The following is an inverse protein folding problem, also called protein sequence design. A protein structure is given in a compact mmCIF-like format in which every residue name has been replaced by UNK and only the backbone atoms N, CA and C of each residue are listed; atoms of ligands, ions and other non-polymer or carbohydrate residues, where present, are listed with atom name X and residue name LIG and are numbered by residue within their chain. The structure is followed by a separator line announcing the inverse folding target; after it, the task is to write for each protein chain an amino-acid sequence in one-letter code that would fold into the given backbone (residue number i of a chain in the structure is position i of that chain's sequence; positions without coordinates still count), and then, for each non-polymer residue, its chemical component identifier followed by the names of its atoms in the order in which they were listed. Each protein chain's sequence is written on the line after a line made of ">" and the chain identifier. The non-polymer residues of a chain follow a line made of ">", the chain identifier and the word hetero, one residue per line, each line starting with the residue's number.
data_IF_283871391611
#
_entry.id   IF_283871391611
#
_cell.length_a   1.000
_cell.length_b   1.000
_cell.length_c   1.000
_cell.angle_alpha   90.00
_cell.angle_beta   90.00
_cell.angle_gamma   90.00
#
_symmetry.space_group_name_H-M   'P 1'
#
loop_
_entity.id
_entity.type
_entity.pdbx_description
1 polymer ?
#
# COMPACT_ATOMS: atom_id res chain seq x y z
N UNK A 1 0.37 22.74 -21.31
CA UNK A 1 -0.38 22.84 -19.88
C UNK A 1 -1.16 22.03 -19.91
N UNK A 2 -1.40 21.42 -18.81
CA UNK A 2 -2.18 20.57 -18.04
C UNK A 2 -1.80 19.51 -16.82
N UNK A 3 -0.55 19.85 -16.12
CA UNK A 3 0.06 18.84 -15.33
C UNK A 3 -1.32 19.44 -14.00
N UNK A 4 -2.41 18.65 -14.15
CA UNK A 4 -3.53 18.64 -12.92
C UNK A 4 -2.46 18.34 -11.84
N UNK A 5 -1.08 18.96 -10.95
CA UNK A 5 -1.03 18.44 -9.68
C UNK A 5 -2.47 18.25 -8.90
N UNK A 6 -2.75 16.94 -8.04
CA UNK A 6 -3.12 16.33 -7.13
C UNK A 6 -2.81 17.39 -5.90
N UNK A 7 -3.55 18.61 -5.80
CA UNK A 7 -3.16 19.62 -4.77
C UNK A 7 -4.06 18.51 -3.30
N UNK A 8 -4.36 17.31 -3.20
CA UNK A 8 -4.66 16.49 -1.90
C UNK A 8 -3.30 16.06 -1.45
N UNK A 9 -2.87 16.39 -0.45
CA UNK A 9 -2.29 15.46 0.32
C UNK A 9 -2.37 14.42 0.86
N UNK A 10 -1.61 13.19 0.97
CA UNK A 10 -1.54 12.10 1.60
C UNK A 10 -2.00 11.97 3.21
N UNK A 11 -3.14 11.42 3.29
CA UNK A 11 -3.37 11.28 5.24
C UNK A 11 -2.65 10.23 5.37
N UNK A 12 -1.48 10.13 6.73
CA UNK A 12 -1.05 8.52 6.96
C UNK A 12 -1.61 8.51 8.76
N UNK A 13 -1.86 7.48 8.98
CA UNK A 13 -1.86 7.48 10.41
C UNK A 13 -1.67 6.14 10.77
N UNK A 14 -0.79 5.49 11.69
CA UNK A 14 -0.69 4.40 12.46
C UNK A 14 -1.41 3.73 13.84
N UNK A 15 -1.17 2.63 14.20
CA UNK A 15 -1.67 2.05 15.56
C UNK A 15 -0.80 0.86 16.28
N UNK A 16 -0.62 1.41 17.26
CA UNK A 16 0.93 0.25 17.57
C UNK A 16 0.14 -0.88 18.45
N UNK A 17 -1.43 -0.88 18.38
CA UNK A 17 -2.19 -1.93 19.49
C UNK A 17 -2.11 -2.91 19.31
N UNK A 18 -2.00 -3.88 20.04
CA UNK A 18 -2.01 -5.56 19.50
C UNK A 18 -3.29 -5.95 19.05
N UNK A 19 -4.04 -5.63 19.96
CA UNK A 19 -5.98 -5.57 19.14
C UNK A 19 -5.78 -5.29 18.10
N UNK A 20 -6.33 -6.13 17.17
CA UNK A 20 -6.55 -5.67 15.74
C UNK A 20 -7.40 -5.29 15.47
N UNK A 21 -8.60 -5.16 15.74
CA UNK A 21 -10.51 -4.54 16.13
C UNK A 21 -10.19 -2.92 16.68
N UNK A 22 -8.83 -3.00 18.04
CA UNK A 22 -9.01 -1.17 18.86
C UNK A 22 -7.74 -0.85 17.33
N UNK A 23 -6.96 -1.01 17.06
CA UNK A 23 -5.75 -0.79 16.23
C UNK A 23 -6.69 0.22 15.07
N UNK A 24 -7.36 -0.91 14.58
CA UNK A 24 -8.25 -0.16 13.24
C UNK A 24 -8.89 0.85 13.63
N UNK A 25 -9.71 0.50 14.74
CA UNK A 25 -10.52 1.79 15.21
C UNK A 25 -9.37 2.73 15.38
N UNK A 26 -8.22 3.10 16.47
CA UNK A 26 -7.83 4.36 16.22
C UNK A 26 -7.12 4.95 14.95
N UNK A 27 -7.01 3.72 13.59
CA UNK A 27 -6.92 4.61 12.46
C UNK A 27 -8.18 4.93 11.93
N UNK A 28 -9.08 4.57 11.73
CA UNK A 28 -10.22 4.81 11.26
C UNK A 28 -10.50 6.40 11.69
N UNK A 29 -10.65 6.38 13.13
CA UNK A 29 -11.13 7.72 14.04
C UNK A 29 -10.29 8.71 13.84
N UNK A 30 -8.63 8.26 13.53
CA UNK A 30 -7.70 9.71 12.99
C UNK A 30 -8.18 9.87 11.64
N UNK A 31 -7.97 9.07 11.11
CA UNK A 31 -7.84 9.21 9.63
C UNK A 31 -8.87 9.88 8.93
N UNK A 32 -9.96 9.88 9.31
CA UNK A 32 -11.63 10.89 9.18
C UNK A 32 -10.67 11.96 9.48
N UNK A 33 -10.42 12.29 10.99
CA UNK A 33 -10.73 13.46 10.67
C UNK A 33 -9.10 14.22 10.29
N UNK A 34 -8.07 13.27 9.89
CA UNK A 34 -7.03 13.74 8.47
C UNK A 34 -7.99 14.59 7.42
N UNK A 35 -8.54 13.80 7.00
CA UNK A 35 -9.71 13.90 5.67
C UNK A 35 -10.39 15.02 5.54
N UNK A 36 -10.96 15.35 7.18
CA UNK A 36 -11.72 16.08 7.57
C UNK A 36 -13.02 15.84 6.82
N UNK A 37 -13.62 14.95 7.38
CA UNK A 37 -14.69 14.34 6.43
C UNK A 37 -14.59 13.86 5.43
N UNK A 38 -13.81 13.87 4.57
CA UNK A 38 -13.87 13.86 2.69
C UNK A 38 -13.40 11.97 2.86
N UNK A 39 -14.33 11.55 1.85
CA UNK A 39 -14.29 10.29 1.57
C UNK A 39 -12.92 10.12 0.69
N UNK A 40 -12.17 8.75 1.23
CA UNK A 40 -11.11 8.47 0.42
C UNK A 40 -10.90 7.81 -0.68
N UNK A 41 -10.28 8.19 -2.02
CA UNK A 41 -10.37 8.05 -3.49
C UNK A 41 -8.97 6.72 -3.20
N UNK A 42 -8.15 6.59 -2.46
CA UNK A 42 -7.56 5.13 -2.49
C UNK A 42 -7.17 5.46 -0.66
N UNK A 43 -6.68 3.77 -0.31
CA UNK A 43 -6.40 3.76 0.95
C UNK A 43 -5.10 2.43 0.58
N UNK A 44 -3.95 2.66 1.03
CA UNK A 44 -2.88 1.77 0.99
C UNK A 44 -3.41 1.36 2.54
N UNK A 45 -3.42 0.43 3.02
CA UNK A 45 -3.28 -0.45 4.14
C UNK A 45 -2.03 -1.53 4.67
N UNK A 46 -1.37 -1.13 5.67
CA UNK A 46 -0.16 -2.31 5.41
C UNK A 46 -0.64 -2.92 7.48
N UNK A 47 -0.36 -3.97 7.22
CA UNK A 47 -0.41 -4.94 8.69
C UNK A 47 0.64 -5.44 9.33
N UNK A 48 1.09 -5.05 10.34
CA UNK A 48 2.13 -5.88 10.97
C UNK A 48 1.79 -7.63 11.21
N UNK A 49 2.81 -8.29 11.80
CA UNK A 49 2.71 -9.50 11.90
C UNK A 49 1.04 -10.10 12.71
N UNK A 50 1.48 -9.21 13.84
CA UNK A 50 0.09 -9.48 15.11
C UNK A 50 -1.39 -9.54 14.39
N UNK A 51 -1.57 -8.73 13.40
CA UNK A 51 -3.01 -8.25 12.68
C UNK A 51 -2.72 -9.82 11.40
N UNK A 52 -1.85 -10.41 11.01
CA UNK A 52 -2.05 -11.38 9.73
C UNK A 52 -3.33 -11.93 9.88
N UNK A 53 -3.54 -12.56 10.67
CA UNK A 53 -4.50 -13.42 10.58
C UNK A 53 -6.02 -12.94 10.52
N UNK A 54 -6.14 -11.33 10.61
CA UNK A 54 -6.97 -10.95 10.65
C UNK A 54 -7.62 -9.65 9.18
N UNK A 55 -6.50 -9.95 8.51
CA UNK A 55 -6.06 -9.43 7.01
C UNK A 55 -7.14 -9.00 6.72
N UNK A 56 -7.98 -10.24 6.07
CA UNK A 56 -9.28 -10.03 5.26
C UNK A 56 -10.21 -9.33 5.83
N UNK A 57 -10.41 -9.72 7.13
CA UNK A 57 -11.67 -9.17 8.19
C UNK A 57 -11.19 -7.58 7.93
N UNK A 58 -9.68 -7.43 8.55
CA UNK A 58 -9.65 -6.01 8.25
C UNK A 58 -10.26 -4.70 7.18
N UNK A 59 -9.44 -5.75 6.10
CA UNK A 59 -10.01 -4.80 4.94
C UNK A 59 -11.43 -4.70 4.62
N UNK A 60 -12.14 -5.42 4.96
CA UNK A 60 -13.71 -5.85 4.48
C UNK A 60 -14.21 -4.54 5.41
N UNK A 61 -13.75 -4.84 6.72
CA UNK A 61 -14.14 -3.35 7.69
C UNK A 61 -13.60 -2.21 7.30
N UNK A 62 -12.17 -2.12 6.37
CA UNK A 62 -11.82 -0.40 5.84
C UNK A 62 -12.85 -0.16 4.86
N UNK A 63 -12.96 -0.86 3.90
CA UNK A 63 -13.86 -1.01 3.16
C UNK A 63 -15.72 -0.34 3.78
N UNK A 64 -16.11 -0.81 4.35
CA UNK A 64 -16.84 -0.84 5.17
C UNK A 64 -17.33 0.65 5.71
N UNK A 65 -16.34 1.30 6.60
CA UNK A 65 -15.96 2.35 7.43
C UNK A 65 -16.04 3.68 6.32
N UNK A 66 -15.09 3.36 5.77
CA UNK A 66 -14.45 4.26 5.06
C UNK A 66 -14.63 4.53 3.31
N UNK A 67 -15.02 3.55 2.59
CA UNK A 67 -15.99 3.12 1.41
C UNK A 67 -14.77 3.54 0.45
N UNK A 68 -14.00 3.37 0.16
CA UNK A 68 -12.40 4.28 -0.45
C UNK A 68 -12.72 3.31 -2.17
N UNK A 69 -12.56 4.12 -2.94
CA UNK A 69 -13.13 3.49 -4.56
C UNK A 69 -11.86 2.17 -4.71
N UNK A 70 -10.75 2.88 -3.78
CA UNK A 70 -9.39 1.90 -4.18
C UNK A 70 -9.27 1.58 -2.82
N UNK A 71 -9.06 0.13 -1.90
CA UNK A 71 -7.94 -0.47 -1.15
C UNK A 71 -7.04 -1.53 -1.83
N UNK A 72 -5.67 -1.11 -1.43
CA UNK A 72 -4.68 -1.86 -1.71
C UNK A 72 -3.97 -2.07 -0.59
N UNK A 73 -3.45 -3.32 -0.28
CA UNK A 73 -2.50 -3.28 0.90
C UNK A 73 -1.29 -4.85 0.66
N UNK A 74 -0.60 -4.82 1.66
CA UNK A 74 0.48 -6.16 2.26
C UNK A 74 -0.01 -5.99 3.45
N UNK A 75 0.47 -7.41 4.06
CA UNK A 75 1.25 -7.83 5.24
C UNK A 75 3.20 -7.13 5.03
N UNK A 76 3.06 -6.80 6.17
CA UNK A 76 4.80 -6.80 5.93
C UNK A 76 4.88 -6.69 7.55
N UNK A 77 6.45 -7.96 7.96
CA UNK A 77 7.04 -7.88 8.63
C UNK A 77 8.08 -7.02 9.06
N UNK A 78 8.34 -6.19 8.58
CA UNK A 78 9.45 -5.54 8.65
C UNK A 78 8.56 -4.42 8.90
N UNK A 79 8.58 -3.09 9.90
CA UNK A 79 7.90 -2.29 10.20
C UNK A 79 7.53 -1.71 8.88
N UNK A 80 6.52 -0.79 9.16
CA UNK A 80 5.72 0.14 7.95
C UNK A 80 6.65 1.39 8.12
N UNK A 81 7.56 2.07 7.29
CA UNK A 81 7.61 3.47 6.62
C UNK A 81 6.38 4.37 6.19
N UNK A 82 6.35 5.16 6.91
CA UNK A 82 5.05 6.28 6.97
C UNK A 82 5.69 7.67 6.48
N UNK A 83 4.75 8.39 6.28
CA UNK A 83 5.31 9.88 6.14
C UNK A 83 5.75 10.54 7.53
N UNK A 84 4.79 9.95 8.86
CA UNK A 84 4.70 10.46 10.37
C UNK A 84 6.25 9.82 10.71
N UNK A 85 6.88 9.42 9.79
CA UNK A 85 8.33 7.90 10.58
C UNK A 85 8.15 6.78 9.90
N UNK A 86 9.16 5.95 10.84
CA UNK A 86 9.24 4.53 10.58
C UNK A 86 8.95 3.85 11.62
N UNK A 87 8.03 2.89 11.66
CA UNK A 87 7.43 2.22 12.85
C UNK A 87 7.97 0.97 12.63
N UNK A 88 8.89 0.35 13.70
CA UNK A 88 9.85 -0.70 13.63
C UNK A 88 8.84 -2.05 14.50
N UNK A 89 7.50 -1.56 15.38
CA UNK A 89 6.86 -1.87 15.64
C UNK A 89 5.83 -3.48 14.92
N UNK A 90 6.29 -4.31 15.26
CA UNK A 90 5.63 -5.40 14.76
C UNK A 90 3.69 -5.85 14.94
N UNK A 91 3.43 -4.71 15.60
CA UNK A 91 2.03 -4.52 15.91
C UNK A 91 1.66 -3.08 15.04
N UNK A 92 2.14 -2.78 14.28
CA UNK A 92 1.68 -1.36 13.98
C UNK A 92 1.07 -1.82 12.52
N UNK A 93 -0.52 -0.99 12.72
CA UNK A 93 -1.47 -1.25 11.78
C UNK A 93 -1.02 0.33 10.85
N UNK A 94 -1.28 0.20 9.68
CA UNK A 94 -1.15 1.57 8.81
C UNK A 94 -1.99 1.78 8.08
N UNK A 95 -2.51 3.23 7.85
CA UNK A 95 -3.39 3.28 6.65
C UNK A 95 -2.90 4.61 6.11
N UNK A 96 -2.75 5.13 4.63
CA UNK A 96 -2.37 6.09 4.36
C UNK A 96 -3.68 6.28 3.16
N UNK A 97 -4.01 7.03 3.25
CA UNK A 97 -5.47 7.65 1.65
C UNK A 97 -4.89 8.77 1.57
N UNK A 98 -5.69 9.19 0.13
CA UNK A 98 -5.62 10.14 -0.24
C UNK A 98 -6.90 10.41 -1.06
N UNK A 99 -7.48 11.73 -0.93
CA UNK A 99 -9.17 12.03 -2.00
C UNK A 99 -8.74 12.39 -3.36
N UNK A 100 -9.51 11.37 -4.45
CA UNK A 100 -9.34 11.58 -5.40
C UNK A 100 -10.49 12.35 -6.31
N UNK A 101 -10.53 13.20 -7.24
CA UNK A 101 -11.08 13.56 -8.29
C UNK A 101 -12.04 12.78 -8.52
N UNK A 102 -13.51 13.20 -8.24
CA UNK A 102 -14.84 12.14 -8.64
C UNK A 102 -14.78 11.21 -9.71
N UNK A 103 -14.12 11.69 -11.00
CA UNK A 103 -14.30 11.13 -12.20
C UNK A 103 -12.58 9.72 -12.41
N UNK A 104 -11.66 10.40 -11.54
CA UNK A 104 -10.71 9.12 -10.92
C UNK A 104 -10.87 7.67 -11.11
N UNK A 105 -11.14 6.99 -12.02
CA UNK A 105 -11.52 5.43 -12.19
C UNK A 105 -10.35 4.87 -11.41
N UNK A 106 -10.63 3.83 -10.99
CA UNK A 106 -9.56 3.31 -9.94
C UNK A 106 -10.04 1.93 -9.64
N UNK A 107 -9.07 0.36 -10.22
CA UNK A 107 -8.95 -0.43 -10.44
C UNK A 107 -8.34 -1.44 -9.44
N UNK A 108 -8.43 -2.12 -8.36
CA UNK A 108 -7.54 -2.60 -8.08
C UNK A 108 -7.68 -4.25 -8.58
N UNK A 109 -6.41 -4.65 -8.10
CA UNK A 109 -6.07 -5.95 -9.00
C UNK A 109 -5.19 -6.67 -7.98
N UNK A 110 -6.04 -8.53 -7.86
CA UNK A 110 -4.72 -9.13 -7.26
C UNK A 110 -4.05 -10.23 -8.20
N UNK A 111 -3.32 -10.69 -8.42
CA UNK A 111 -3.17 -11.81 -9.33
C UNK A 111 -2.14 -13.13 -8.37
N UNK A 112 -1.69 -14.22 -8.63
CA UNK A 112 -1.03 -15.18 -8.29
C UNK A 112 0.24 -15.56 -8.73
N UNK A 113 0.08 -14.84 -10.02
CA UNK A 113 1.07 -15.33 -11.09
C UNK A 113 1.14 -14.07 -11.83
N UNK A 114 3.06 -13.82 -12.34
CA UNK A 114 2.84 -12.65 -13.35
C UNK A 114 2.33 -13.22 -14.00
N UNK A 115 1.41 -14.07 -14.92
CA UNK A 115 1.21 -14.85 -16.23
C UNK A 115 -0.45 -14.37 -16.29
N UNK A 116 -0.82 -13.23 -15.40
CA UNK A 116 -2.41 -13.17 -15.16
C UNK A 116 -1.86 -11.55 -15.70
N UNK A 117 -1.42 -10.66 -15.68
CA UNK A 117 -0.72 -9.69 -16.39
C UNK A 117 -1.72 -9.43 -17.41
N UNK A 118 -1.65 -10.31 -18.57
CA UNK A 118 -2.58 -10.24 -19.64
C UNK A 118 -3.58 -9.29 -19.34
N UNK A 119 -4.22 -10.34 -18.83
CA UNK A 119 -6.27 -10.03 -17.91
C UNK A 119 -6.53 -8.92 -17.02
N UNK A 120 -5.14 -8.32 -16.46
CA UNK A 120 -5.00 -7.36 -15.78
C UNK A 120 -4.94 -5.74 -17.07
N UNK A 121 -4.24 -6.44 -17.88
CA UNK A 121 -3.99 -5.27 -18.70
C UNK A 121 -5.58 -5.09 -19.72
N UNK A 122 -6.10 -5.80 -19.82
CA UNK A 122 -7.52 -6.09 -20.89
C UNK A 122 -8.53 -5.43 -19.75
N UNK A 123 -8.67 -5.11 -18.51
CA UNK A 123 -9.69 -5.17 -17.43
C UNK A 123 -9.70 -3.31 -17.35
N UNK A 124 -8.22 -2.72 -17.76
CA UNK A 124 -7.65 -1.50 -18.15
C UNK A 124 -7.38 -0.92 -19.30
N UNK A 125 -7.40 -1.55 -20.33
CA UNK A 125 -6.94 -0.95 -21.66
C UNK A 125 -7.68 -0.01 -22.18
N UNK A 126 -9.01 0.35 -21.20
CA UNK A 126 -9.57 1.83 -22.18
C UNK A 126 -8.87 3.14 -21.25
N UNK A 127 -7.97 2.90 -20.16
CA UNK A 127 -7.09 3.72 -19.61
C UNK A 127 -6.63 4.43 -20.72
N UNK A 128 -6.43 6.24 -20.73
CA UNK A 128 -5.20 7.15 -21.51
C UNK A 128 -4.01 6.99 -20.50
N UNK A 129 -3.31 7.40 -19.43
CA UNK A 129 -2.44 7.57 -19.30
C UNK A 129 -2.43 6.98 -17.29
N UNK A 130 -2.49 5.27 -17.52
CA UNK A 130 -2.36 5.09 -16.43
C UNK A 130 -1.29 5.20 -15.16
N UNK A 131 -1.48 5.29 -14.08
CA UNK A 131 -0.49 5.29 -13.05
C UNK A 131 -1.02 3.87 -12.37
N UNK A 132 0.09 3.14 -11.92
CA UNK A 132 0.21 2.08 -11.27
C UNK A 132 1.18 2.00 -10.00
N UNK A 133 -0.10 1.01 -8.64
CA UNK A 133 1.19 0.72 -7.02
C UNK A 133 0.75 -0.46 -7.35
N UNK A 134 2.22 -1.35 -7.26
CA UNK A 134 2.27 -2.71 -7.35
C UNK A 134 2.81 -2.94 -5.90
N UNK A 135 2.39 -4.13 -5.07
CA UNK A 135 2.79 -4.47 -3.89
C UNK A 135 2.90 -5.93 -4.10
N UNK A 136 4.43 -6.66 -3.88
CA UNK A 136 4.51 -8.18 -3.63
C UNK A 136 5.53 -8.50 -2.78
N UNK A 137 5.67 -9.70 -2.59
CA UNK A 137 6.95 -10.32 -1.85
C UNK A 137 8.45 -10.18 -2.68
N UNK A 138 8.95 -10.59 -2.04
CA UNK A 138 10.58 -10.69 -2.65
C UNK A 138 10.30 -12.29 -2.97
N UNK A 139 10.76 -11.91 -3.93
CA UNK A 139 10.84 -13.37 -4.98
C UNK A 139 10.02 -12.88 -6.15
N UNK A 140 8.95 -12.14 -6.48
CA UNK A 140 8.03 -12.00 -7.82
C UNK A 140 9.25 -10.96 -8.50
N UNK A 141 9.26 -10.98 -10.04
CA UNK A 141 10.21 -10.55 -10.96
C UNK A 141 9.06 -9.40 -11.45
N UNK A 142 8.74 -8.15 -10.63
CA UNK A 142 8.30 -7.23 -10.80
C UNK A 142 8.75 -6.66 -12.09
N UNK A 143 9.95 -6.50 -12.49
CA UNK A 143 10.20 -6.17 -13.86
C UNK A 143 10.00 -6.49 -14.78
N UNK A 144 9.09 -8.00 -15.04
CA UNK A 144 8.34 -8.54 -15.99
C UNK A 144 7.30 -7.96 -15.82
N UNK A 145 6.76 -8.01 -14.81
CA UNK A 145 5.18 -7.43 -14.93
C UNK A 145 5.04 -5.81 -15.68
N UNK A 146 6.09 -4.79 -14.84
CA UNK A 146 6.61 -3.37 -15.66
C UNK A 146 7.09 -3.32 -16.76
N UNK A 147 7.72 -4.09 -17.32
CA UNK A 147 7.43 -4.03 -18.65
C UNK A 147 6.81 -4.59 -19.62
N UNK A 148 5.24 -5.47 -19.94
CA UNK A 148 4.27 -5.62 -19.60
C UNK A 148 3.38 -4.42 -19.78
N UNK A 149 3.16 -3.55 -18.97
CA UNK A 149 2.81 -2.47 -18.44
C UNK A 149 2.95 -1.24 -19.49
N UNK A 150 4.19 -1.67 -19.59
CA UNK A 150 4.98 -0.23 -19.95
C UNK A 150 4.82 -0.38 -21.59
N UNK A 151 5.04 -1.97 -22.20
CA UNK A 151 4.24 -2.18 -23.72
C UNK A 151 2.92 -1.74 -23.85
N UNK A 152 2.39 -1.89 -22.69
CA UNK A 152 0.86 -1.22 -23.30
C UNK A 152 1.18 0.03 -22.99
N UNK A 153 1.42 0.83 -22.09
CA UNK A 153 0.90 2.00 -21.42
C UNK A 153 2.71 2.73 -21.69
N UNK A 154 2.83 3.08 -22.70
CA UNK A 154 4.55 3.67 -22.29
C UNK A 154 4.59 4.83 -21.76
N UNK A 155 3.44 5.53 -21.20
CA UNK A 155 3.82 6.79 -20.21
C UNK A 155 3.67 6.56 -19.39
N UNK A 156 2.73 5.03 -18.64
CA UNK A 156 2.33 5.00 -17.28
C UNK A 156 3.46 5.21 -16.22
N UNK A 157 3.33 5.66 -15.45
CA UNK A 157 3.68 5.55 -14.04
C UNK A 157 3.67 4.73 -13.33
N UNK A 158 4.94 3.96 -12.60
CA UNK A 158 4.77 2.61 -11.85
C UNK A 158 5.51 2.72 -10.78
N UNK A 159 4.40 2.75 -9.42
CA UNK A 159 5.36 2.61 -8.74
C UNK A 159 5.50 1.55 -7.77
N UNK A 160 6.45 0.92 -7.28
CA UNK A 160 6.23 -0.67 -6.62
C UNK A 160 6.76 -0.46 -5.10
N UNK A 161 6.45 -1.23 -4.46
CA UNK A 161 7.17 -1.67 -3.25
C UNK A 161 7.36 -3.18 -3.08
N UNK A 162 8.64 -3.82 -2.54
CA UNK A 162 8.63 -5.03 -2.02
C UNK A 162 9.01 -5.46 -0.61
N UNK A 163 7.98 -6.22 -0.31
CA UNK A 163 7.83 -6.88 1.26
C UNK A 163 8.86 -7.77 1.21
N UNK A 164 9.42 -7.72 2.41
CA UNK A 164 10.44 -8.78 2.96
C UNK A 164 9.94 -8.90 4.10
N UNK A 165 9.85 -10.41 4.21
CA UNK A 165 9.39 -11.08 5.76
C UNK A 165 9.92 -12.30 6.65
N UNK A 166 9.36 -12.93 7.18
CA UNK A 166 9.74 -14.41 7.30
C UNK A 166 9.16 -15.14 7.37
N UNK A 167 10.08 -16.79 7.16
CA UNK A 167 9.22 -17.98 6.53
C UNK A 167 7.93 -18.52 7.04
N UNK A 168 6.83 -19.08 7.24
CA UNK A 168 6.87 -19.50 7.75
C UNK A 168 6.77 -21.60 7.63
N UNK A 169 6.38 -21.98 8.69
CA UNK A 169 7.07 -23.45 8.62
C UNK A 169 7.09 -24.14 7.46
N UNK A 170 6.32 -23.89 6.38
CA UNK A 170 6.56 -24.61 4.98
C UNK A 170 8.32 -23.64 4.71
N UNK A 171 8.50 -22.52 4.92
CA UNK A 171 9.56 -21.83 4.15
C UNK A 171 9.48 -20.59 3.20
N UNK A 172 8.02 -19.81 3.72
CA UNK A 172 7.60 -19.18 2.46
C UNK A 172 7.45 -17.49 3.04
N UNK A 173 7.03 -16.84 2.40
CA UNK A 173 7.06 -14.93 3.30
C UNK A 173 5.58 -15.32 3.56
N UNK A 174 5.25 -14.61 4.54
CA UNK A 174 3.52 -14.45 4.62
C UNK A 174 3.14 -13.11 4.24
N UNK A 175 3.16 -13.43 2.52
CA UNK A 175 2.78 -12.14 1.89
C UNK A 175 1.10 -11.80 1.65
N UNK A 176 0.19 -11.26 2.46
CA UNK A 176 -1.40 -11.12 1.86
C UNK A 176 -1.46 -9.50 1.37
N UNK A 177 -2.16 -9.63 -0.11
CA UNK A 177 -2.15 -8.95 -0.74
C UNK A 177 -3.45 -8.32 -0.61
N UNK A 178 -3.86 -7.39 -0.96
CA UNK A 178 -5.56 -6.38 -0.64
C UNK A 178 -6.17 -5.87 -1.86
N UNK A 179 -6.81 -6.23 -2.26
CA UNK A 179 -7.83 -5.34 -3.48
C UNK A 179 -9.31 -5.28 -3.02
N UNK A 180 -9.17 -4.18 -2.93
CA UNK A 180 -10.81 -3.86 -2.43
C UNK A 180 -11.35 -4.57 -0.92
N UNK A 181 -12.11 -5.50 -0.97
CA UNK A 181 -12.49 -5.97 0.23
C UNK A 181 -11.95 -7.81 -0.01
N UNK A 182 -11.37 -8.23 -1.02
CA UNK A 182 -10.31 -9.48 -1.28
C UNK A 182 -9.22 -9.34 -0.59
N UNK A 183 -8.64 -10.46 0.09
CA UNK A 183 -7.17 -10.65 0.21
C UNK A 183 -6.79 -12.50 -0.56
N UNK A 184 -5.58 -12.12 -0.76
CA UNK A 184 -5.09 -13.64 -1.45
C UNK A 184 -3.15 -13.85 -0.91
N UNK A 185 -3.49 -14.99 -0.51
CA UNK A 185 -1.80 -14.97 -0.56
C UNK A 185 -0.75 -15.27 -1.54
N UNK A 186 0.49 -15.03 -1.13
CA UNK A 186 1.50 -15.14 -2.55
C UNK A 186 1.07 -14.77 -3.63
N UNK A 187 0.90 -13.09 -4.50
CA UNK A 187 0.39 -12.71 -5.07
C UNK A 187 0.99 -11.38 -5.29
N UNK A 188 0.66 -10.45 -6.52
CA UNK A 188 1.29 -9.09 -6.79
C UNK A 188 -0.45 -8.40 -6.37
N UNK A 189 -0.25 -7.58 -5.22
CA UNK A 189 -1.75 -6.89 -5.26
C UNK A 189 -1.22 -5.50 -6.03
N UNK A 190 -2.27 -4.86 -6.68
CA UNK A 190 -2.09 -3.57 -7.63
C UNK A 190 -3.41 -3.29 -7.51
N UNK A 191 -2.73 -1.75 -7.85
CA UNK A 191 -4.12 -1.06 -8.22
C UNK A 191 -3.59 0.21 -9.60
N UNK A 192 -4.73 -0.07 -10.76
CA UNK A 192 -4.42 0.83 -11.77
C UNK A 192 -5.73 2.11 -11.58
N UNK A 193 -4.80 3.10 -11.72
CA UNK A 193 -5.66 4.62 -11.94
C UNK A 193 -5.33 5.14 -13.29
N UNK A 194 -6.93 5.74 -13.38
CA UNK A 194 -6.84 6.75 -14.67
C UNK A 194 -6.86 7.62 -14.57
N UNK A 195 -5.19 8.22 -13.99
CA UNK A 195 -4.74 9.50 -13.78
C UNK A 195 -3.41 8.78 -13.60
N UNK A 196 -2.25 10.20 -13.91
CA UNK A 196 -1.19 10.29 -12.95
C UNK A 196 -0.78 10.41 -12.06
N UNK A 197 -0.37 10.03 -11.15
CA UNK A 197 -0.13 10.17 -9.92
C UNK A 197 0.90 11.37 -9.58
N UNK A 198 0.98 11.86 -8.74
CA UNK A 198 1.90 12.76 -8.29
C UNK A 198 3.25 11.46 -7.16
N UNK A 199 4.46 11.92 -6.93
CA UNK A 199 5.35 11.48 -6.97
C UNK A 199 4.95 10.86 -5.06
N UNK A 200 4.79 9.44 -5.05
CA UNK A 200 4.33 9.01 -3.38
C UNK A 200 6.16 8.78 -3.23
N UNK A 201 6.51 10.13 -2.01
CA UNK A 201 7.96 10.03 -1.25
C UNK A 201 8.06 9.13 -0.11
N UNK A 202 7.93 8.30 -0.39
CA UNK A 202 8.76 7.39 1.04
C UNK A 202 10.20 7.83 1.32
N UNK A 203 10.78 8.72 1.60
CA UNK A 203 11.99 8.59 2.26
C UNK A 203 12.14 7.35 3.22
N UNK A 204 12.71 6.27 3.35
CA UNK A 204 13.40 5.34 3.73
C UNK A 204 14.88 5.99 4.34
N UNK A 205 14.95 6.25 5.47
CA UNK A 205 16.15 6.72 6.31
C UNK A 205 16.46 8.41 5.98
N UNK A 206 15.19 9.44 6.51
CA UNK A 206 15.95 10.36 7.54
C UNK A 206 16.32 9.87 8.67
N UNK A 207 17.09 9.94 9.43
CA UNK A 207 16.86 9.49 10.97
C UNK A 207 17.27 11.01 11.68
N UNK A 208 15.88 11.16 12.05
CA UNK A 208 15.22 11.96 12.97
C UNK A 208 16.04 11.56 14.37
N UNK A 209 16.84 12.15 14.88
CA UNK A 209 17.40 12.27 16.36
C UNK A 209 18.83 12.88 16.23
N UNK A 210 18.97 13.45 17.03
CA UNK A 210 20.59 13.49 16.91
C UNK A 210 21.38 12.94 16.61
N UNK A 211 22.41 13.29 15.84
CA UNK A 211 23.65 12.31 15.60
C UNK A 211 24.53 11.71 16.87
N UNK A 212 23.77 10.74 17.50
CA UNK A 212 24.78 10.05 18.54
C UNK A 212 26.36 9.64 18.08
N UNK A 213 27.33 10.36 18.07
CA UNK A 213 28.51 10.00 17.61
C UNK A 213 28.88 9.21 19.05
N UNK A 214 29.26 7.48 18.92
CA UNK A 214 29.57 6.58 19.48
C UNK A 214 31.51 7.04 19.71
N UNK A 215 31.11 7.45 20.98
CA UNK A 215 33.29 7.90 21.25
C UNK A 215 33.44 7.26 22.21
N UNK A 216 33.71 5.97 21.69
CA UNK A 216 34.46 4.51 22.11
C UNK A 216 33.69 3.55 23.00
N UNK A 217 34.15 2.46 22.69
CA UNK A 217 33.70 1.49 23.38
C UNK A 217 35.00 0.61 23.93
N UNK A 218 34.50 0.60 25.54
CA UNK A 218 35.86 0.09 26.44
C UNK A 218 35.57 -1.70 26.08
N UNK A 219 36.45 -2.25 25.60
CA UNK A 219 36.61 -3.41 25.92
C UNK A 219 37.84 -4.06 26.70
#
# INVERSE_FOLDING_TARGET
>A
DAFVRYQHDWASVSSDNMQSHIALRECIDELKDRLEGERPGLITAFFGTQHLTYGSTLAKEISKQLNPRGLIGCSSEAGVVTTAGETESLSSLVLTAIPLPPETSVTPFLTPTEDKVPQILDEVKQYTNPSFILLSEAGWNLERFRTELQAQFPNARIVGATTYGERDDTGYLQFAGIAGDKSMKNCVAGIALDAPMGVIQSHGCEPKGELMKVTKSDG
#
